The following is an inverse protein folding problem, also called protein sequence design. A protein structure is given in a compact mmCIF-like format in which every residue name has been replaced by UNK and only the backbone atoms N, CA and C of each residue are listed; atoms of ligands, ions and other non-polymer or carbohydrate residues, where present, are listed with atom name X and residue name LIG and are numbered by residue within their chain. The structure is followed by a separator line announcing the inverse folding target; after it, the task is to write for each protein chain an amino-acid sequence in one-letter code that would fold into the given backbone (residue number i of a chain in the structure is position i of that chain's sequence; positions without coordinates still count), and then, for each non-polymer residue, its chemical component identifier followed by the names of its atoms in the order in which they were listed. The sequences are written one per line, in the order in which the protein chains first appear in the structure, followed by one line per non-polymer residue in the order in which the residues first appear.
data_IF_315891693118
#
_entry.id   IF_315891693118
#
_cell.length_a   1.000
_cell.length_b   1.000
_cell.length_c   1.000
_cell.angle_alpha   90.00
_cell.angle_beta   90.00
_cell.angle_gamma   90.00
#
_symmetry.space_group_name_H-M   'P 1'
#
loop_
_entity.id
_entity.type
_entity.pdbx_description
1 polymer ?
#
# COMPACT_ATOMS: atom_id res chain seq x y z
N UNK A 1 28.16 31.59 -8.81
CA UNK A 1 26.87 31.47 -8.91
C UNK A 1 26.82 29.97 -9.88
N UNK A 2 27.53 29.60 -11.45
CA UNK A 2 27.83 28.30 -11.65
C UNK A 2 28.36 27.55 -10.68
N UNK A 3 28.94 27.45 -9.96
CA UNK A 3 29.10 26.17 -9.42
C UNK A 3 28.27 25.32 -8.16
N UNK A 4 27.47 26.62 -7.69
CA UNK A 4 26.39 26.10 -7.28
C UNK A 4 25.10 25.94 -7.79
N UNK A 5 24.93 26.37 -9.21
CA UNK A 5 23.69 25.70 -10.19
C UNK A 5 24.52 23.75 -10.47
N UNK A 6 25.80 23.95 -10.52
CA UNK A 6 26.23 22.46 -11.05
C UNK A 6 25.95 21.65 -9.57
N UNK A 7 26.38 22.21 -8.91
CA UNK A 7 25.77 21.34 -7.05
C UNK A 7 24.39 21.02 -6.86
N UNK A 8 23.72 21.83 -7.45
CA UNK A 8 22.01 21.74 -7.08
C UNK A 8 21.76 20.62 -8.40
N UNK A 9 22.31 20.86 -9.71
CA UNK A 9 21.96 19.57 -10.60
C UNK A 9 22.17 17.96 -9.94
N UNK A 10 23.61 18.02 -10.04
CA UNK A 10 23.81 16.59 -9.29
C UNK A 10 22.70 15.98 -8.38
N UNK A 11 22.71 16.55 -7.20
CA UNK A 11 21.88 16.68 -6.11
C UNK A 11 20.20 15.98 -6.45
N UNK A 12 19.93 16.67 -7.51
CA UNK A 12 18.41 16.55 -8.21
C UNK A 12 18.39 15.17 -8.67
N UNK A 13 19.66 14.96 -9.46
CA UNK A 13 19.56 13.72 -10.36
C UNK A 13 19.21 12.07 -9.65
N UNK A 14 19.98 12.46 -7.99
CA UNK A 14 20.04 11.81 -7.13
C UNK A 14 18.57 11.14 -6.31
N UNK A 15 17.73 12.09 -6.63
CA UNK A 15 16.90 11.65 -6.47
C UNK A 15 15.88 10.91 -6.97
N UNK A 16 15.99 10.67 -8.21
CA UNK A 16 15.50 9.75 -9.00
C UNK A 16 16.22 8.42 -9.20
N UNK A 17 16.94 8.29 -8.57
CA UNK A 17 17.40 7.44 -8.33
C UNK A 17 16.54 5.97 -7.67
N UNK A 18 16.63 5.17 -8.50
CA UNK A 18 15.74 3.64 -8.00
C UNK A 18 15.56 2.80 -6.42
N UNK A 19 16.75 3.72 -6.23
CA UNK A 19 17.29 2.92 -4.80
C UNK A 19 17.66 1.55 -4.90
N UNK A 20 18.63 1.50 -6.06
CA UNK A 20 18.81 -0.02 -6.74
C UNK A 20 19.18 -0.68 -5.73
N UNK A 21 20.78 0.34 -4.84
CA UNK A 21 21.45 -1.13 -3.46
C UNK A 21 20.24 -1.58 -2.47
N UNK A 22 18.98 -0.43 -2.28
CA UNK A 22 18.20 -0.56 -1.13
C UNK A 22 17.17 -2.16 -1.45
N UNK A 23 16.48 -1.71 -3.06
CA UNK A 23 16.04 -2.91 -3.75
C UNK A 23 16.92 -3.86 -4.05
N UNK A 24 17.74 -3.85 -4.26
CA UNK A 24 18.97 -5.29 -4.40
C UNK A 24 18.61 -6.22 -3.49
N UNK A 25 19.06 -4.97 -1.94
CA UNK A 25 19.02 -5.91 -1.00
C UNK A 25 17.80 -5.99 0.05
N UNK A 26 16.71 -5.94 -0.81
CA UNK A 26 15.28 -6.14 -0.56
C UNK A 26 14.37 -5.23 0.32
N UNK A 27 15.09 -4.50 0.57
CA UNK A 27 14.19 -3.22 0.97
C UNK A 27 13.38 -3.17 0.17
N UNK A 28 11.68 -2.66 0.71
CA UNK A 28 10.55 -2.40 -0.10
C UNK A 28 10.55 -1.40 -0.20
N UNK A 29 10.48 -0.20 -1.30
CA UNK A 29 10.12 1.03 -1.84
C UNK A 29 9.52 1.38 -2.79
N UNK A 30 8.56 2.61 -3.13
CA UNK A 30 7.88 2.38 -3.70
C UNK A 30 8.25 2.84 -4.83
N UNK A 31 9.35 2.91 -5.98
CA UNK A 31 10.30 2.71 -6.81
C UNK A 31 10.89 1.55 -7.52
N UNK A 32 11.04 0.60 -6.67
CA UNK A 32 11.70 -0.30 -6.97
C UNK A 32 11.31 -0.94 -8.34
N UNK A 33 12.00 -1.28 -9.07
CA UNK A 33 11.76 -2.08 -10.53
C UNK A 33 11.82 -3.49 -10.33
N UNK A 34 10.50 -4.21 -11.39
CA UNK A 34 10.29 -5.25 -11.13
C UNK A 34 11.62 -5.95 -11.57
N UNK A 35 12.07 -7.29 -10.97
CA UNK A 35 12.75 -8.02 -11.22
C UNK A 35 14.02 -7.95 -9.66
N UNK A 36 13.44 -6.83 -8.98
CA UNK A 36 14.60 -6.51 -7.96
C UNK A 36 13.79 -7.37 -6.70
N UNK A 37 14.82 -7.77 -5.35
CA UNK A 37 13.92 -8.25 -4.17
C UNK A 37 13.01 -7.55 -3.54
N UNK A 38 13.50 -6.15 -3.45
CA UNK A 38 12.49 -4.90 -2.96
C UNK A 38 11.04 -5.29 -3.89
N UNK A 39 11.17 -4.86 -4.92
CA UNK A 39 10.02 -5.15 -5.84
C UNK A 39 9.02 -6.22 -5.47
N UNK A 40 9.61 -7.42 -5.27
CA UNK A 40 8.92 -8.62 -5.02
C UNK A 40 8.74 -8.75 -3.23
N UNK A 41 9.12 -8.30 -2.88
CA UNK A 41 8.64 -7.84 -1.38
C UNK A 41 7.97 -6.98 -1.07
N UNK A 42 7.71 -6.10 -1.96
CA UNK A 42 6.56 -5.24 -1.63
C UNK A 42 5.37 -5.70 -2.30
N UNK A 43 5.15 -6.84 -3.90
CA UNK A 43 4.66 -7.41 -4.06
C UNK A 43 3.48 -7.98 -3.06
N UNK A 44 4.44 -8.72 -2.16
CA UNK A 44 3.96 -9.86 -1.43
C UNK A 44 3.62 -8.79 -0.25
N UNK A 45 3.82 -7.94 0.68
CA UNK A 45 3.15 -7.12 1.47
C UNK A 45 1.78 -6.83 0.99
N UNK A 46 1.34 -6.11 -0.36
CA UNK A 46 0.31 -5.47 -1.00
C UNK A 46 -0.28 -6.44 -1.03
N UNK A 47 -0.13 -7.72 -1.61
CA UNK A 47 -0.89 -9.21 -1.87
C UNK A 47 -1.51 -9.05 -0.28
N UNK A 48 -0.81 -9.53 0.62
CA UNK A 48 -0.99 -9.73 2.20
C UNK A 48 -2.28 -8.34 2.67
N UNK A 49 -1.58 -7.36 2.74
CA UNK A 49 -2.55 -6.50 3.24
C UNK A 49 -3.84 -6.30 2.44
N UNK A 50 -3.76 -6.53 1.30
CA UNK A 50 -5.44 -7.01 0.02
C UNK A 50 -6.34 -8.03 0.60
N UNK A 51 -5.20 -8.74 0.94
CA UNK A 51 -5.89 -10.17 1.30
C UNK A 51 -6.84 -10.20 2.88
N UNK A 52 -6.27 -9.52 3.67
CA UNK A 52 -6.25 -9.14 5.34
C UNK A 52 -7.45 -8.00 4.61
N UNK A 53 -7.27 -7.54 4.27
CA UNK A 53 -8.69 -6.27 4.12
C UNK A 53 -9.67 -7.34 3.46
N UNK A 54 -9.83 -8.12 2.53
CA UNK A 54 -10.56 -9.11 1.65
C UNK A 54 -11.33 -9.65 3.06
N UNK A 55 -10.47 -10.43 4.18
CA UNK A 55 -10.98 -11.06 4.88
C UNK A 55 -11.83 -10.30 5.76
N UNK A 56 -11.79 -9.52 6.43
CA UNK A 56 -12.04 -8.17 7.37
C UNK A 56 -13.71 -8.11 6.69
N UNK A 57 -13.15 -7.69 5.60
CA UNK A 57 -14.70 -7.26 4.80
C UNK A 57 -15.52 -8.04 4.70
N UNK A 58 -15.45 -9.64 4.60
CA UNK A 58 -16.11 -10.66 4.81
C UNK A 58 -16.83 -10.90 5.73
N UNK A 59 -16.01 -10.66 7.20
CA UNK A 59 -16.00 -10.83 8.47
C UNK A 59 -17.28 -9.88 8.68
N UNK A 60 -17.05 -8.95 8.48
CA UNK A 60 -17.91 -7.52 8.58
C UNK A 60 -18.97 -7.45 7.95
N UNK A 61 -19.05 -8.16 6.31
CA UNK A 61 -20.34 -8.58 5.79
C UNK A 61 -21.00 -9.74 6.89
N UNK A 62 -20.50 -10.70 6.96
CA UNK A 62 -21.45 -11.94 7.70
C UNK A 62 -21.93 -11.53 8.81
N UNK A 63 -20.93 -10.65 9.57
CA UNK A 63 -21.96 -10.00 11.17
C UNK A 63 -22.67 -8.98 10.69
N UNK A 64 -22.70 -8.26 9.79
CA UNK A 64 -23.81 -7.24 10.02
C UNK A 64 -25.22 -7.93 9.22
N UNK A 65 -24.94 -9.17 8.11
CA UNK A 65 -26.47 -10.00 7.94
C UNK A 65 -26.70 -10.91 8.89
N UNK A 66 -25.78 -11.28 10.07
CA UNK A 66 -26.55 -11.59 10.83
C UNK A 66 -26.96 -11.13 12.03
N UNK A 67 -27.00 -9.90 12.22
CA UNK A 67 -27.80 -8.97 13.09
C UNK A 67 -29.31 -8.27 11.73
N UNK A 68 -29.25 -9.51 10.41
CA UNK A 68 -30.49 -9.15 10.04
C UNK A 68 -30.51 -7.70 9.29
N UNK A 69 -29.59 -7.06 8.77
CA UNK A 69 -28.82 -5.79 8.36
C UNK A 69 -28.34 -6.36 7.13
N UNK A 70 -29.71 -6.05 6.00
CA UNK A 70 -29.77 -6.24 4.37
C UNK A 70 -28.70 -5.48 3.70
N UNK A 71 -27.84 -6.05 3.11
CA UNK A 71 -26.96 -5.23 2.09
C UNK A 71 -27.46 -4.14 1.17
N UNK A 72 -26.89 -3.04 1.18
CA UNK A 72 -27.58 -1.55 0.90
C UNK A 72 -28.72 -1.17 1.61
N UNK A 73 -28.93 -1.64 2.69
CA UNK A 73 -30.09 -0.95 3.76
C UNK A 73 -28.81 0.11 4.28
N UNK A 74 -29.63 1.55 5.00
CA UNK A 74 -29.31 2.14 5.95
C UNK A 74 -28.73 1.34 6.85
N UNK A 75 -29.73 0.52 7.78
CA UNK A 75 -28.90 -0.93 8.42
C UNK A 75 -27.54 -1.04 8.47
N UNK A 76 -27.21 -1.76 7.18
CA UNK A 76 -25.73 -2.38 6.90
C UNK A 76 -25.42 -1.32 6.68
N UNK A 77 -25.41 0.09 5.81
CA UNK A 77 -24.02 0.68 5.95
C UNK A 77 -24.01 1.34 7.52
N UNK A 78 -24.49 1.63 8.19
CA UNK A 78 -24.52 1.83 10.06
C UNK A 78 -23.97 0.67 10.49
N UNK A 79 -24.40 -0.76 10.11
CA UNK A 79 -23.50 -1.42 11.01
C UNK A 79 -22.24 -1.34 10.42
N UNK A 80 -21.69 -1.60 9.13
CA UNK A 80 -20.34 -1.72 8.31
C UNK A 80 -19.56 -0.66 9.52
N UNK A 81 -19.81 0.36 9.16
CA UNK A 81 -19.47 1.58 9.66
C UNK A 81 -19.08 1.50 10.94
N UNK A 82 -19.66 0.90 11.96
CA UNK A 82 -19.77 0.30 13.31
C UNK A 82 -17.76 -0.29 13.32
N UNK A 83 -18.14 -1.23 12.39
CA UNK A 83 -17.49 -2.24 12.54
C UNK A 83 -15.77 -2.18 11.97
N UNK A 84 -16.11 -0.37 11.45
CA UNK A 84 -14.31 -0.22 10.43
C UNK A 84 -13.83 0.64 11.60
N UNK A 85 -13.92 0.75 12.91
CA UNK A 85 -13.41 1.27 14.04
C UNK A 85 -12.40 0.52 14.65
#
# INVERSE_FOLDING_TARGET
MKSFILFALIVFIAGCANHPGECALGTPRADCLPGTNGYAERQRRMKAAAEERSSKELADDQKCRSYGAIPGSDAYVSCRAQLEK
#
